data_IF_707465604288
#
_entry.id   IF_707465604288
#
_cell.length_a   1.000
_cell.length_b   1.000
_cell.length_c   1.000
_cell.angle_alpha   90.00
_cell.angle_beta   90.00
_cell.angle_gamma   90.00
#
_symmetry.space_group_name_H-M   'P 1'
#
loop_
_entity.id
_entity.type
_entity.pdbx_description
1 polymer ?
#
# COMPACT_ATOMS: atom_id res chain seq x y z
N UNK A 1 -81.26 32.48 17.92
CA UNK A 1 -79.72 33.28 17.83
C UNK A 1 -79.29 33.30 18.78
N UNK A 2 -78.05 32.14 19.27
CA UNK A 2 -77.89 31.66 18.31
C UNK A 2 -77.29 30.02 18.89
N UNK A 3 -77.10 29.24 18.39
CA UNK A 3 -76.75 27.55 18.92
C UNK A 3 -75.00 27.17 19.71
N UNK A 4 -74.97 27.62 20.96
CA UNK A 4 -73.64 27.38 21.00
C UNK A 4 -73.20 25.62 20.53
N UNK A 5 -72.67 25.97 19.56
CA UNK A 5 -71.73 24.89 18.58
C UNK A 5 -70.75 24.15 19.38
N UNK A 6 -71.27 23.21 20.68
CA UNK A 6 -70.21 22.71 21.51
C UNK A 6 -69.94 20.97 20.20
N UNK A 7 -69.50 21.02 19.44
CA UNK A 7 -68.61 20.40 18.44
C UNK A 7 -67.10 20.36 19.30
N UNK A 8 -67.00 19.70 20.14
CA UNK A 8 -65.50 18.85 20.49
C UNK A 8 -65.59 17.75 19.53
N UNK A 9 -65.43 17.94 18.05
CA UNK A 9 -65.08 17.26 17.67
C UNK A 9 -64.32 15.80 17.85
N UNK A 10 -64.32 14.37 18.04
CA UNK A 10 -63.77 13.59 19.10
C UNK A 10 -61.98 13.33 17.72
N UNK A 11 -62.62 13.53 16.54
CA UNK A 11 -61.19 13.44 15.67
C UNK A 11 -60.16 14.62 15.61
N UNK A 12 -60.67 16.14 16.31
CA UNK A 12 -59.90 17.23 16.23
C UNK A 12 -59.00 16.46 17.78
N UNK A 13 -59.78 16.50 18.93
CA UNK A 13 -58.69 15.74 20.40
C UNK A 13 -58.10 15.19 19.83
N UNK A 14 -57.97 13.79 19.24
CA UNK A 14 -57.43 12.40 18.83
C UNK A 14 -56.03 13.06 18.23
N UNK A 15 -56.84 14.00 17.17
CA UNK A 15 -55.16 14.58 16.45
C UNK A 15 -54.23 15.54 17.14
N UNK A 16 -54.87 16.11 18.32
CA UNK A 16 -54.28 16.30 19.31
C UNK A 16 -53.62 16.20 20.15
N UNK A 17 -54.37 14.78 20.39
CA UNK A 17 -53.58 13.70 21.42
C UNK A 17 -52.30 12.97 20.74
N UNK A 18 -52.46 12.43 19.47
CA UNK A 18 -51.04 12.25 18.51
C UNK A 18 -50.42 13.62 18.12
N UNK A 19 -50.55 14.54 18.30
CA UNK A 19 -49.39 15.73 17.38
C UNK A 19 -48.73 16.27 19.03
N UNK A 20 -49.50 15.65 20.22
CA UNK A 20 -49.09 16.48 21.60
C UNK A 20 -47.44 14.78 21.65
N UNK A 21 -47.84 13.75 20.80
CA UNK A 21 -47.33 12.53 21.39
C UNK A 21 -45.95 12.59 20.93
N UNK A 22 -46.05 12.74 19.14
CA UNK A 22 -45.10 12.93 18.61
C UNK A 22 -44.40 14.36 18.75
N UNK A 23 -44.41 15.33 19.24
CA UNK A 23 -43.81 16.67 19.36
C UNK A 23 -43.07 16.13 20.46
N UNK A 24 -43.73 15.65 21.76
CA UNK A 24 -42.87 15.17 22.67
C UNK A 24 -41.63 14.22 22.77
N UNK A 25 -42.27 13.22 21.74
CA UNK A 25 -40.86 12.50 20.93
C UNK A 25 -39.78 13.07 20.40
N UNK A 26 -40.76 13.91 19.64
CA UNK A 26 -39.40 14.49 18.66
C UNK A 26 -38.50 15.36 19.03
N UNK A 27 -38.94 15.90 20.58
CA UNK A 27 -38.25 16.64 21.80
C UNK A 27 -37.69 16.21 22.05
N UNK A 28 -37.67 15.13 22.73
CA UNK A 28 -37.10 13.72 23.61
C UNK A 28 -35.87 13.84 22.74
N UNK A 29 -36.12 13.17 21.62
CA UNK A 29 -35.18 12.53 20.34
C UNK A 29 -33.68 14.14 19.96
N UNK A 30 -34.43 15.30 20.22
CA UNK A 30 -33.23 16.09 19.99
C UNK A 30 -32.57 16.75 20.95
N UNK A 31 -33.02 16.30 21.67
CA UNK A 31 -32.87 16.77 23.46
C UNK A 31 -31.63 15.77 23.77
N UNK A 32 -31.72 14.31 23.12
CA UNK A 32 -30.59 13.59 22.98
C UNK A 32 -29.53 13.87 22.00
N UNK A 33 -29.89 14.11 21.08
CA UNK A 33 -29.15 14.63 19.56
C UNK A 33 -27.84 15.89 20.67
N UNK A 34 -28.63 16.91 21.19
CA UNK A 34 -28.27 18.01 20.89
C UNK A 34 -27.01 17.28 22.45
N UNK A 35 -27.32 16.83 23.19
CA UNK A 35 -26.18 16.15 24.54
C UNK A 35 -25.67 15.17 24.05
N UNK A 36 -25.08 14.96 23.21
CA UNK A 36 -24.23 14.11 22.30
C UNK A 36 -23.69 14.74 21.91
N UNK A 37 -24.21 16.01 21.36
CA UNK A 37 -22.88 17.12 20.34
C UNK A 37 -22.46 17.73 21.21
N UNK A 38 -22.95 18.36 22.65
CA UNK A 38 -22.60 19.04 23.53
C UNK A 38 -21.42 18.56 24.29
N UNK A 39 -21.22 16.98 24.63
CA UNK A 39 -20.49 15.90 25.11
C UNK A 39 -19.35 15.62 23.98
N UNK A 40 -19.49 16.00 22.62
CA UNK A 40 -18.31 15.92 21.42
C UNK A 40 -17.40 16.88 22.18
N UNK A 41 -18.34 18.35 21.83
CA UNK A 41 -17.72 19.51 21.65
C UNK A 41 -16.80 19.38 23.31
N UNK A 42 -17.30 19.22 24.36
CA UNK A 42 -16.49 19.65 25.81
C UNK A 42 -14.92 18.15 25.80
N UNK A 43 -15.24 16.94 25.37
CA UNK A 43 -14.45 16.09 25.21
C UNK A 43 -13.30 16.82 24.18
N UNK A 44 -13.59 17.15 22.85
CA UNK A 44 -12.85 18.37 21.85
C UNK A 44 -11.84 19.33 22.59
N UNK A 45 -13.00 19.82 23.63
CA UNK A 45 -12.35 21.24 24.36
C UNK A 45 -11.40 20.77 25.32
N UNK A 46 -11.71 19.57 26.23
CA UNK A 46 -10.86 19.41 27.51
C UNK A 46 -9.44 18.19 26.72
N UNK A 47 -9.68 18.25 25.45
CA UNK A 47 -8.34 17.18 24.78
C UNK A 47 -8.29 18.04 23.75
N UNK A 48 -8.21 19.60 23.67
CA UNK A 48 -7.68 20.15 22.64
C UNK A 48 -6.42 19.98 22.27
N UNK A 49 -5.23 20.20 22.94
CA UNK A 49 -4.49 20.03 23.06
C UNK A 49 -3.40 18.89 22.88
N UNK A 50 -4.54 17.71 23.35
CA UNK A 50 -4.18 16.01 23.00
C UNK A 50 -3.90 16.37 21.64
N UNK A 51 -5.34 16.54 21.25
CA UNK A 51 -6.29 15.90 20.08
C UNK A 51 -5.72 17.33 18.71
N UNK A 52 -5.46 18.54 18.77
CA UNK A 52 -4.91 19.47 17.87
C UNK A 52 -3.66 20.27 18.46
N UNK A 53 -3.09 19.78 19.59
CA UNK A 53 -1.77 20.45 19.30
C UNK A 53 -1.02 20.06 19.12
N UNK A 54 0.51 20.74 18.39
CA UNK A 54 1.43 20.15 17.88
C UNK A 54 2.11 19.18 18.72
N UNK A 55 2.12 17.72 18.20
CA UNK A 55 2.69 16.69 18.39
C UNK A 55 4.14 16.56 18.74
N UNK A 56 4.98 17.73 19.19
CA UNK A 56 6.26 18.18 19.83
C UNK A 56 7.01 16.48 19.60
N UNK A 57 6.72 15.69 20.72
CA UNK A 57 7.36 14.91 20.86
C UNK A 57 7.21 13.61 19.76
N UNK A 58 6.24 13.72 18.52
CA UNK A 58 5.98 12.78 17.39
C UNK A 58 7.38 13.43 16.52
N UNK A 59 6.77 14.82 16.17
CA UNK A 59 7.76 15.21 15.09
C UNK A 59 9.33 15.47 15.69
N UNK A 60 9.70 15.22 16.41
CA UNK A 60 10.74 15.33 17.00
C UNK A 60 11.80 13.92 16.86
N UNK A 61 10.75 12.74 17.29
CA UNK A 61 10.90 11.41 17.50
C UNK A 61 11.36 10.83 16.41
N UNK A 62 10.14 11.59 14.83
CA UNK A 62 10.07 10.96 13.09
C UNK A 62 11.72 12.21 12.59
N UNK A 63 11.69 13.26 13.17
CA UNK A 63 12.85 13.54 12.29
C UNK A 63 14.05 12.91 13.16
N UNK A 64 14.23 12.82 14.32
CA UNK A 64 15.63 11.62 15.08
C UNK A 64 15.74 10.62 14.13
N UNK A 65 14.46 10.00 13.42
CA UNK A 65 14.23 8.28 12.88
C UNK A 65 14.82 8.71 11.23
N UNK A 66 13.93 9.82 11.09
CA UNK A 66 14.25 10.09 9.86
C UNK A 66 16.04 10.65 9.53
N UNK A 67 16.40 11.04 10.36
CA UNK A 67 18.21 11.39 10.39
C UNK A 67 19.15 10.36 9.90
N UNK A 68 18.46 9.22 10.89
CA UNK A 68 19.10 7.72 11.18
C UNK A 68 18.82 6.76 10.13
N UNK A 69 17.69 6.77 8.99
CA UNK A 69 17.52 6.19 8.28
C UNK A 69 16.70 6.70 7.03
N UNK A 70 17.62 7.78 6.39
CA UNK A 70 17.52 8.70 4.86
C UNK A 70 18.68 8.89 4.34
N UNK A 71 19.28 7.72 3.92
CA UNK A 71 20.63 7.68 3.22
C UNK A 71 19.72 7.60 1.80
N UNK A 72 20.63 8.91 1.31
CA UNK A 72 20.06 9.04 -0.06
C UNK A 72 20.20 8.14 -1.39
N UNK A 73 20.89 6.96 -1.15
CA UNK A 73 21.59 5.96 -1.71
C UNK A 73 20.61 4.83 -1.30
N UNK A 74 20.57 4.55 -0.72
CA UNK A 74 19.26 3.65 -0.28
C UNK A 74 17.88 4.07 -0.72
N UNK A 75 17.65 5.22 -0.65
CA UNK A 75 16.19 5.75 -1.11
C UNK A 75 16.12 5.86 -2.32
N UNK A 76 17.27 5.97 -3.47
CA UNK A 76 17.26 5.63 -4.76
C UNK A 76 16.85 4.46 -5.01
N UNK A 77 17.75 3.60 -4.92
CA UNK A 77 17.57 2.27 -5.35
C UNK A 77 16.08 1.60 -4.62
N UNK A 78 15.34 1.82 -3.52
CA UNK A 78 14.13 1.83 -3.50
C UNK A 78 13.12 2.20 -4.31
N UNK A 79 13.30 3.54 -4.61
CA UNK A 79 12.12 4.12 -5.95
C UNK A 79 12.85 3.79 -7.29
N UNK A 80 14.21 2.94 -7.68
CA UNK A 80 14.39 2.17 -8.82
C UNK A 80 13.88 1.18 -8.84
N UNK A 81 13.77 0.03 -7.71
CA UNK A 81 13.46 -1.03 -7.52
C UNK A 81 11.81 -1.20 -7.93
N UNK A 82 10.98 0.41 -7.39
CA UNK A 82 9.25 0.19 -7.48
C UNK A 82 9.17 0.23 -8.78
N UNK A 83 10.17 1.27 -9.42
CA UNK A 83 9.89 1.46 -11.06
C UNK A 83 9.87 -0.02 -11.69
N UNK A 84 10.91 -0.54 -11.77
CA UNK A 84 10.95 -1.66 -11.83
C UNK A 84 10.05 -3.14 -11.38
N UNK A 85 9.07 -2.99 -10.33
CA UNK A 85 7.88 -4.03 -10.11
C UNK A 85 7.25 -3.53 -10.62
N UNK A 86 6.91 -2.39 -10.83
CA UNK A 86 5.62 -2.11 -12.38
C UNK A 86 6.05 -2.49 -13.53
N UNK A 87 6.99 -2.40 -14.08
CA UNK A 87 7.26 -2.66 -15.01
C UNK A 87 6.97 -4.19 -15.59
N UNK A 88 7.83 -4.94 -14.11
CA UNK A 88 7.45 -6.72 -13.76
C UNK A 88 5.64 -7.03 -13.99
N UNK A 89 5.05 -5.70 -13.22
CA UNK A 89 3.31 -5.78 -13.00
C UNK A 89 2.98 -6.20 -14.53
N UNK A 90 3.31 -5.27 -15.58
CA UNK A 90 2.71 -5.10 -17.13
C UNK A 90 3.59 -6.16 -17.60
N UNK A 91 4.81 -6.83 -17.41
CA UNK A 91 5.89 -7.93 -18.60
C UNK A 91 4.99 -9.18 -18.13
N UNK A 92 4.88 -9.58 -16.97
CA UNK A 92 4.74 -11.03 -15.74
C UNK A 92 2.88 -11.26 -16.85
N UNK A 93 2.17 -11.01 -17.83
CA UNK A 93 0.55 -10.77 -17.97
C UNK A 93 1.33 -11.12 -19.04
N UNK A 94 2.00 -10.44 -19.97
CA UNK A 94 2.74 -11.12 -21.21
C UNK A 94 3.20 -12.29 -21.56
N UNK A 95 4.33 -12.38 -20.60
CA UNK A 95 5.21 -13.03 -19.94
C UNK A 95 4.04 -14.62 -20.22
N UNK A 96 2.94 -15.10 -19.47
CA UNK A 96 2.07 -15.77 -18.98
C UNK A 96 1.24 -15.89 -20.13
N UNK A 97 0.92 -15.64 -21.31
CA UNK A 97 0.13 -15.38 -22.55
C UNK A 97 0.90 -16.11 -23.90
N UNK A 98 2.33 -15.39 -23.78
CA UNK A 98 2.84 -15.50 -25.05
C UNK A 98 3.98 -16.03 -25.33
N UNK A 99 4.81 -16.18 -23.98
CA UNK A 99 6.31 -16.57 -23.81
C UNK A 99 6.25 -18.09 -24.30
N UNK A 100 5.73 -19.35 -24.16
CA UNK A 100 5.62 -20.27 -24.79
C UNK A 100 5.11 -20.49 -26.31
N UNK A 101 4.61 -19.71 -26.79
CA UNK A 101 3.55 -19.31 -28.15
C UNK A 101 4.86 -19.84 -29.32
N UNK A 102 4.03 -19.73 -30.99
CA UNK A 102 4.92 -19.74 -31.97
C UNK A 102 5.24 -19.17 -32.56
N UNK A 103 4.50 -17.84 -32.12
CA UNK A 103 4.72 -16.28 -32.79
C UNK A 103 6.15 -16.02 -32.17
N UNK A 104 7.24 -16.13 -32.69
CA UNK A 104 8.67 -15.80 -32.65
C UNK A 104 8.68 -14.16 -32.39
N UNK A 105 8.12 -13.47 -33.28
CA UNK A 105 8.47 -12.19 -32.93
C UNK A 105 8.12 -11.71 -31.28
N UNK A 106 6.86 -12.10 -31.23
CA UNK A 106 6.34 -11.92 -29.62
C UNK A 106 7.31 -12.58 -28.76
N UNK A 107 7.73 -13.64 -28.93
CA UNK A 107 8.84 -13.91 -28.34
C UNK A 107 10.01 -13.50 -27.41
N UNK A 108 10.45 -13.10 -28.96
CA UNK A 108 11.79 -12.10 -29.01
C UNK A 108 11.23 -11.01 -28.45
N UNK A 109 10.51 -9.94 -28.58
CA UNK A 109 9.75 -8.90 -27.65
C UNK A 109 10.22 -9.30 -26.01
N UNK A 110 9.52 -10.12 -26.01
CA UNK A 110 8.91 -10.61 -24.57
C UNK A 110 10.74 -10.64 -23.88
N UNK A 111 11.36 -11.46 -24.92
CA UNK A 111 12.98 -12.02 -23.61
C UNK A 111 13.90 -9.97 -24.16
N UNK A 112 13.50 -9.29 -25.07
CA UNK A 112 14.22 -8.52 -24.90
C UNK A 112 13.89 -7.22 -23.39
N UNK A 113 12.58 -7.51 -23.35
CA UNK A 113 12.19 -6.24 -22.35
C UNK A 113 12.47 -7.19 -20.91
N UNK A 114 12.88 -8.00 -20.92
CA UNK A 114 13.43 -9.30 -19.85
C UNK A 114 14.99 -9.07 -19.62
N UNK A 115 15.25 -8.40 -20.74
CA UNK A 115 17.35 -8.53 -20.66
C UNK A 115 17.13 -6.81 -20.48
N UNK A 116 16.27 -5.92 -20.94
CA UNK A 116 15.54 -4.49 -20.40
C UNK A 116 15.62 -4.22 -19.07
N UNK A 117 14.53 -5.10 -18.04
CA UNK A 117 14.56 -5.32 -16.49
C UNK A 117 15.54 -6.02 -15.66
N UNK A 118 16.52 -6.78 -16.71
CA UNK A 118 17.30 -7.26 -15.93
C UNK A 118 18.41 -6.33 -15.98
N UNK A 119 19.00 -5.83 -17.13
CA UNK A 119 19.99 -4.44 -16.98
C UNK A 119 19.65 -3.67 -16.02
N UNK A 120 18.23 -3.13 -15.95
CA UNK A 120 18.03 -2.30 -14.54
C UNK A 120 18.69 -2.56 -13.41
N UNK A 121 18.19 -3.79 -13.15
CA UNK A 121 18.08 -4.20 -11.63
C UNK A 121 19.79 -4.76 -11.77
N UNK A 122 20.35 -5.18 -12.28
CA UNK A 122 22.08 -4.78 -11.82
C UNK A 122 22.63 -3.28 -11.83
N UNK A 123 21.79 -2.41 -12.27
CA UNK A 123 22.37 -1.15 -12.27
C UNK A 123 22.05 -0.97 -10.90
N UNK A 124 20.78 -1.13 -10.39
CA UNK A 124 20.22 -1.08 -9.02
C UNK A 124 21.65 -2.17 -8.22
N UNK A 125 21.86 -2.93 -8.01
CA UNK A 125 22.60 -3.73 -7.75
C UNK A 125 24.04 -3.27 -7.45
N UNK A 126 24.58 -2.47 -8.65
CA UNK A 126 25.72 -1.77 -8.39
C UNK A 126 25.47 -0.47 -7.34
N UNK A 127 24.44 0.15 -7.83
CA UNK A 127 23.83 1.32 -6.88
C UNK A 127 23.56 1.36 -5.48
N UNK A 128 23.02 0.37 -5.43
CA UNK A 128 22.84 -0.50 -3.64
C UNK A 128 24.30 -0.49 -3.16
N UNK A 129 25.51 -0.94 -3.53
CA UNK A 129 26.91 -1.03 -3.05
C UNK A 129 27.17 0.23 -2.08
N UNK A 130 26.69 1.45 -2.53
CA UNK A 130 27.03 2.73 -2.22
C UNK A 130 25.71 3.53 -1.04
N UNK A 131 24.66 2.76 -1.24
CA UNK A 131 23.88 2.78 0.09
C UNK A 131 24.18 2.19 1.45
N UNK A 132 24.07 3.15 2.19
CA UNK A 132 24.26 3.05 3.85
C UNK A 132 23.25 1.97 4.78
N UNK A 133 23.29 1.13 4.97
CA UNK A 133 22.53 0.29 5.63
C UNK A 133 22.70 0.28 6.97
N UNK A 134 21.56 0.20 8.11
CA UNK A 134 21.58 -0.17 9.40
C UNK A 134 22.16 -1.20 10.14
N UNK A 135 21.90 -2.59 9.42
CA UNK A 135 22.39 -3.56 9.82
C UNK A 135 23.09 -4.47 8.96
N UNK A 136 24.28 -5.22 9.42
CA UNK A 136 25.33 -5.97 8.68
C UNK A 136 24.52 -6.85 7.84
N UNK A 137 22.73 -7.33 8.33
CA UNK A 137 21.86 -8.88 7.85
C UNK A 137 21.81 -8.20 6.56
N UNK A 138 20.81 -7.03 6.49
CA UNK A 138 20.29 -6.37 5.33
C UNK A 138 21.44 -5.65 4.41
N UNK A 139 22.67 -5.97 4.54
CA UNK A 139 23.35 -6.41 2.96
C UNK A 139 23.12 -7.30 2.39
N UNK A 140 23.16 -8.57 3.47
CA UNK A 140 23.21 -9.73 2.85
C UNK A 140 21.97 -10.55 2.41
N UNK A 141 20.95 -9.55 2.68
CA UNK A 141 19.57 -9.97 2.72
C UNK A 141 19.24 -8.95 0.81
N UNK A 142 20.05 -8.19 0.52
CA UNK A 142 19.97 -7.23 -0.79
C UNK A 142 20.81 -7.99 -1.71
N UNK A 143 22.03 -8.08 -1.70
CA UNK A 143 22.79 -9.29 -2.28
C UNK A 143 22.09 -10.21 -2.97
N UNK A 144 21.13 -11.08 -1.75
CA UNK A 144 20.67 -12.58 -2.00
C UNK A 144 19.36 -12.21 -2.79
N UNK A 145 18.71 -11.17 -2.38
CA UNK A 145 17.79 -10.51 -2.99
C UNK A 145 17.57 -10.41 -5.52
N UNK A 146 19.07 -9.71 -5.00
CA UNK A 146 19.21 -9.35 -6.27
C UNK A 146 20.23 -10.57 -7.32
N UNK A 147 20.62 -11.32 -6.44
CA UNK A 147 20.53 -13.08 -6.85
C UNK A 147 19.97 -13.87 -7.32
N UNK A 148 18.40 -13.97 -6.63
CA UNK A 148 17.49 -14.54 -6.39
C UNK A 148 16.36 -14.10 -7.76
N UNK A 149 16.80 -13.03 -8.18
CA UNK A 149 15.55 -12.22 -9.23
C UNK A 149 16.52 -12.00 -10.38
N UNK A 150 17.59 -12.04 -10.43
CA UNK A 150 18.53 -12.34 -11.63
C UNK A 150 18.35 -13.63 -12.51
N UNK A 151 18.48 -14.81 -10.93
CA UNK A 151 18.42 -16.38 -11.47
C UNK A 151 17.14 -16.74 -12.16
N UNK A 152 15.83 -16.18 -11.46
CA UNK A 152 14.52 -16.03 -11.87
C UNK A 152 13.86 -15.78 -13.09
N UNK A 153 14.71 -14.24 -13.59
CA UNK A 153 14.57 -13.87 -14.78
C UNK A 153 15.46 -14.41 -16.06
N UNK A 154 16.30 -15.01 -15.48
CA UNK A 154 17.03 -16.03 -16.51
C UNK A 154 16.62 -17.37 -16.89
N UNK A 155 15.09 -18.31 -15.74
CA UNK A 155 14.29 -18.99 -16.44
C UNK A 155 13.59 -18.21 -17.81
N UNK A 156 13.04 -17.06 -17.91
CA UNK A 156 12.36 -16.80 -18.86
C UNK A 156 13.31 -16.61 -20.29
N UNK A 157 14.30 -16.02 -20.33
CA UNK A 157 15.67 -16.46 -21.33
C UNK A 157 15.64 -17.60 -21.64
N UNK A 158 15.40 -18.57 -20.99
CA UNK A 158 16.02 -20.44 -21.53
C UNK A 158 14.78 -21.06 -21.83
N UNK A 159 13.74 -20.37 -21.34
CA UNK A 159 12.69 -21.23 -21.62
C UNK A 159 12.04 -21.73 -22.86
N UNK A 160 11.79 -20.53 -23.44
CA UNK A 160 11.99 -20.43 -25.51
C UNK A 160 12.37 -21.71 -25.55
N UNK A 161 14.05 -21.90 -25.14
CA UNK A 161 14.77 -22.82 -25.89
C UNK A 161 14.87 -24.14 -25.52
N UNK A 162 14.61 -24.34 -23.65
CA UNK A 162 14.32 -25.53 -23.23
C UNK A 162 12.74 -26.11 -23.89
N UNK A 163 12.16 -25.22 -23.85
CA UNK A 163 10.08 -25.72 -24.12
C UNK A 163 10.12 -27.73 -24.29
N UNK A 164 11.04 -27.93 -25.00
CA UNK A 164 11.46 -29.10 -26.42
C UNK A 164 11.65 -30.03 -25.27
N UNK A 165 12.36 -30.14 -24.32
CA UNK A 165 12.89 -31.20 -23.19
C UNK A 165 12.58 -31.07 -22.11
N UNK A 166 11.44 -30.33 -21.88
CA UNK A 166 10.52 -30.09 -20.55
C UNK A 166 9.37 -30.98 -20.85
N UNK A 167 9.01 -31.71 -19.91
CA UNK A 167 8.15 -32.25 -19.63
C UNK A 167 6.54 -31.62 -19.18
N UNK A 168 6.76 -30.81 -18.27
CA UNK A 168 5.78 -29.68 -18.23
C UNK A 168 6.79 -27.91 -18.79
N UNK A 169 6.52 -27.32 -19.57
CA UNK A 169 7.09 -26.11 -19.37
C UNK A 169 5.88 -24.90 -18.88
N UNK A 170 4.86 -25.58 -18.73
CA UNK A 170 3.87 -23.99 -18.58
C UNK A 170 4.15 -24.15 -16.84
N UNK A 171 4.28 -25.71 -16.38
CA UNK A 171 4.74 -25.36 -14.97
C UNK A 171 5.79 -24.62 -14.75
N UNK A 172 7.04 -24.69 -15.60
CA UNK A 172 7.97 -24.04 -14.86
C UNK A 172 7.77 -22.61 -15.22
N UNK A 173 6.93 -22.29 -16.22
CA UNK A 173 6.72 -20.38 -16.41
C UNK A 173 5.90 -20.20 -15.06
N UNK A 174 5.00 -21.03 -14.51
CA UNK A 174 4.48 -20.51 -13.96
C UNK A 174 4.99 -20.51 -12.26
N UNK A 175 5.95 -21.53 -12.42
CA UNK A 175 6.80 -21.20 -10.48
C UNK A 175 7.46 -19.95 -11.09
N UNK A 176 7.97 -19.71 -12.39
CA UNK A 176 9.28 -18.45 -12.13
C UNK A 176 8.16 -17.55 -12.38
N UNK A 177 7.18 -16.88 -12.42
CA UNK A 177 6.31 -16.24 -12.29
C UNK A 177 6.17 -15.64 -11.07
N UNK A 178 5.94 -16.59 -9.87
CA UNK A 178 5.14 -16.33 -9.04
C UNK A 178 6.50 -16.10 -8.00
N UNK A 179 8.11 -16.85 -8.50
CA UNK A 179 8.82 -16.46 -7.83
C UNK A 179 9.54 -14.91 -7.84
N UNK A 180 9.74 -14.91 -8.93
CA UNK A 180 9.77 -13.29 -9.45
C UNK A 180 8.73 -12.60 -8.96
N UNK A 181 7.56 -12.82 -8.78
CA UNK A 181 6.35 -11.79 -7.85
C UNK A 181 7.07 -11.46 -6.40
N UNK A 182 6.81 -12.77 -6.05
CA UNK A 182 7.10 -12.58 -4.11
C UNK A 182 8.23 -12.21 -3.88
N UNK A 183 9.61 -11.75 -4.52
CA UNK A 183 10.54 -11.36 -4.78
C UNK A 183 10.32 -9.54 -4.63
N UNK A 184 9.44 -9.47 -5.55
CA UNK A 184 9.21 -7.84 -5.47
C UNK A 184 8.33 -7.65 -4.30
N UNK A 185 7.41 -8.11 -4.22
CA UNK A 185 6.55 -7.77 -3.16
C UNK A 185 7.34 -7.71 -1.44
N UNK A 186 8.21 -8.96 -1.49
CA UNK A 186 9.19 -9.26 -0.21
C UNK A 186 10.32 -7.83 0.09
N UNK A 187 10.54 -7.45 -1.27
CA UNK A 187 11.07 -6.76 -1.38
C UNK A 187 10.45 -5.22 -0.88
N UNK A 188 9.32 -4.96 -1.48
CA UNK A 188 8.47 -3.81 -0.95
C UNK A 188 8.35 -4.09 0.67
N UNK A 189 7.71 -4.89 1.16
CA UNK A 189 7.31 -5.43 2.36
C UNK A 189 8.50 -5.28 3.43
N UNK A 190 9.79 -5.46 3.33
CA UNK A 190 11.15 -4.81 3.97
C UNK A 190 11.36 -3.47 4.34
N UNK A 191 11.01 -2.81 2.88
CA UNK A 191 10.77 -0.98 2.99
C UNK A 191 9.73 -0.43 3.49
N UNK A 192 8.71 -1.10 4.32
CA UNK A 192 7.48 -0.57 4.79
C UNK A 192 7.11 -1.26 6.20
N UNK A 193 8.66 -1.35 6.54
CA UNK A 193 8.55 -1.61 8.04
C UNK A 193 9.13 -0.93 8.87
N UNK A 194 8.44 -0.92 10.32
CA UNK A 194 9.41 -0.07 11.26
C UNK A 194 10.79 -0.17 11.38
N UNK A 195 11.19 -1.01 11.29
CA UNK A 195 13.09 -1.53 11.14
C UNK A 195 13.94 -1.60 9.73
N UNK A 196 13.31 -0.30 9.13
CA UNK A 196 13.39 0.44 7.73
C UNK A 196 14.96 -0.15 7.95
N UNK A 197 15.83 -0.41 6.62
CA UNK A 197 16.65 -0.66 6.17
C UNK A 197 18.05 0.00 6.35
N UNK A 198 17.78 1.20 5.26
CA UNK A 198 18.63 2.34 5.40
C UNK A 198 19.32 2.94 7.03
N UNK A 199 20.16 3.27 6.55
CA UNK A 199 21.01 4.27 7.83
C UNK A 199 20.76 5.29 7.32
N UNK A 200 21.89 6.27 7.93
CA UNK A 200 21.77 7.69 7.72
C UNK A 200 22.45 8.02 6.41
N UNK A 201 22.51 9.59 6.46
CA UNK A 201 23.27 9.75 5.06
C UNK A 201 24.23 10.18 5.90
N UNK A 202 25.34 9.65 4.40
CA UNK A 202 26.88 9.45 4.79
C UNK A 202 27.75 10.86 5.15
N UNK A 203 27.11 11.94 5.08
CA UNK A 203 27.23 13.26 5.25
C UNK A 203 26.96 13.91 6.91
N UNK A 204 26.17 13.29 7.59
CA UNK A 204 24.91 13.28 8.34
C UNK A 204 26.05 13.40 9.96
N UNK A 205 27.18 13.04 9.91
CA UNK A 205 28.37 12.82 11.16
C UNK A 205 29.84 13.87 10.82
#
# INVERSE_FOLDING_TARGET
MEEKNKSSDPLIEELRAAESKRNKKTLLVSAVILGLALSLLAITWAYSESLIGPRVDIEAGEAEVLEDTNDPACRAVIASVGEHQETWNTLRKDLRQDLLGEDSAKVEALLKRVAELKAGLAKDFDASKEANLRFDDSRKELDTWFKFVDRELDVFVKLPTEKAELEDPEDKLNRALVATEDAFQNFRVWHTSSLHPCGAAKDAK
#
